data_IF_232489417163
#
_entry.id   IF_232489417163
#
_cell.length_a   1.000
_cell.length_b   1.000
_cell.length_c   1.000
_cell.angle_alpha   90.00
_cell.angle_beta   90.00
_cell.angle_gamma   90.00
#
_symmetry.space_group_name_H-M   'P 1'
#
loop_
_entity.id
_entity.type
_entity.pdbx_description
1 polymer ?
#
# COMPACT_ATOMS: atom_id res chain seq x y z
N UNK A 1 24.94 -21.16 54.94
CA UNK A 1 25.94 -20.46 53.86
C UNK A 1 26.59 -21.16 52.76
N UNK A 2 27.57 -22.16 53.35
CA UNK A 2 28.25 -22.86 51.93
C UNK A 2 27.52 -22.60 50.76
N UNK A 3 26.02 -23.26 50.56
CA UNK A 3 25.49 -22.99 49.21
C UNK A 3 25.86 -21.82 48.48
N UNK A 4 25.84 -20.71 49.02
CA UNK A 4 25.91 -19.33 48.66
C UNK A 4 27.20 -19.24 48.27
N UNK A 5 28.60 -19.35 48.51
CA UNK A 5 29.59 -19.31 48.35
C UNK A 5 29.85 -20.32 47.24
N UNK A 6 29.49 -21.38 46.66
CA UNK A 6 29.45 -22.55 45.95
C UNK A 6 28.97 -21.76 44.25
N UNK A 7 27.80 -20.94 44.55
CA UNK A 7 26.94 -20.12 43.22
C UNK A 7 27.87 -19.17 42.74
N UNK A 8 28.16 -18.27 44.03
CA UNK A 8 29.15 -16.86 43.57
C UNK A 8 30.26 -18.00 42.94
N UNK A 9 31.00 -18.81 43.66
CA UNK A 9 32.38 -19.38 42.51
C UNK A 9 32.36 -19.64 41.62
N UNK A 10 31.22 -20.53 41.17
CA UNK A 10 30.70 -21.31 39.79
C UNK A 10 30.44 -19.52 38.94
N UNK A 11 29.79 -19.07 38.88
CA UNK A 11 29.73 -17.72 38.40
C UNK A 11 30.26 -17.08 38.46
N UNK A 12 31.57 -16.50 38.87
CA UNK A 12 33.11 -16.01 39.25
C UNK A 12 33.91 -17.08 38.10
N UNK A 13 33.67 -17.90 38.14
CA UNK A 13 34.73 -19.04 37.42
C UNK A 13 34.23 -19.48 36.11
N UNK A 14 33.11 -19.13 35.45
CA UNK A 14 32.54 -19.13 34.13
C UNK A 14 32.89 -18.09 33.32
N UNK A 15 32.64 -16.57 34.54
CA UNK A 15 33.14 -15.38 33.59
C UNK A 15 34.37 -15.43 33.29
N UNK A 16 35.65 -15.88 34.07
CA UNK A 16 37.27 -16.12 34.12
C UNK A 16 36.98 -16.88 32.81
N UNK A 17 36.47 -17.92 32.56
CA UNK A 17 36.63 -19.16 31.52
C UNK A 17 36.43 -18.77 30.70
N UNK A 18 35.09 -17.73 30.57
CA UNK A 18 34.98 -17.00 28.96
C UNK A 18 35.96 -15.70 28.57
N UNK A 19 36.27 -15.40 29.43
CA UNK A 19 37.52 -14.24 29.37
C UNK A 19 38.85 -15.21 29.14
N UNK A 20 39.31 -16.03 29.19
CA UNK A 20 39.89 -16.74 29.12
C UNK A 20 40.13 -18.09 27.71
N UNK A 21 38.97 -18.25 27.25
CA UNK A 21 38.58 -19.09 26.37
C UNK A 21 38.85 -17.90 25.15
N UNK A 22 39.10 -16.53 25.28
CA UNK A 22 38.89 -15.37 24.33
C UNK A 22 40.55 -14.82 24.30
N UNK A 23 41.44 -15.50 24.90
CA UNK A 23 42.98 -15.17 24.74
C UNK A 23 43.70 -15.74 23.94
N UNK A 24 44.01 -15.18 22.57
CA UNK A 24 45.21 -15.09 22.36
C UNK A 24 45.21 -14.32 20.88
N UNK A 25 44.38 -14.29 20.30
CA UNK A 25 44.19 -13.63 19.24
C UNK A 25 43.05 -12.68 18.61
N UNK A 26 42.62 -12.66 19.06
CA UNK A 26 40.96 -11.30 19.57
C UNK A 26 41.17 -10.54 20.91
N UNK A 27 41.88 -9.64 21.22
CA UNK A 27 41.82 -8.85 22.56
C UNK A 27 40.02 -8.24 22.30
N UNK A 28 39.22 -8.78 22.34
CA UNK A 28 37.92 -8.48 22.70
C UNK A 28 38.39 -7.60 24.02
N UNK A 29 39.08 -6.34 23.67
CA UNK A 29 38.66 -5.30 24.84
C UNK A 29 37.04 -5.47 25.46
N UNK A 30 36.98 -5.36 26.68
CA UNK A 30 35.65 -5.18 27.24
C UNK A 30 36.26 -3.78 27.84
N UNK A 31 36.37 -2.84 27.05
CA UNK A 31 36.34 -1.14 27.27
C UNK A 31 34.66 -0.51 27.07
N UNK A 32 34.31 -0.33 28.30
CA UNK A 32 33.26 0.59 28.84
C UNK A 32 33.10 0.32 30.49
N UNK A 33 33.07 1.52 31.15
CA UNK A 33 32.40 1.28 32.51
C UNK A 33 31.08 0.40 32.25
N UNK A 34 31.18 -0.67 32.40
CA UNK A 34 30.13 -1.29 33.29
C UNK A 34 30.06 -0.86 34.47
N UNK A 35 28.63 0.39 34.24
CA UNK A 35 28.45 0.53 35.48
C UNK A 35 27.92 -0.69 36.63
N UNK A 36 27.84 -1.11 37.97
CA UNK A 36 27.68 -1.86 38.31
C UNK A 36 26.29 -2.01 38.81
N UNK A 37 26.10 -0.96 38.79
CA UNK A 37 24.38 -0.73 38.22
C UNK A 37 23.97 -1.01 37.45
N UNK A 38 24.49 -1.28 35.89
CA UNK A 38 23.75 -1.59 34.39
C UNK A 38 23.51 -2.77 34.70
N UNK A 39 22.75 -3.49 33.91
CA UNK A 39 22.44 -4.50 33.40
C UNK A 39 23.52 -4.25 31.87
N UNK A 40 24.07 -3.44 31.43
CA UNK A 40 24.37 -3.35 30.10
C UNK A 40 25.95 -4.46 29.56
N UNK A 41 25.91 -4.70 28.59
CA UNK A 41 27.27 -5.62 27.94
C UNK A 41 27.66 -4.95 26.78
N UNK A 42 28.96 -4.59 27.08
CA UNK A 42 29.41 -3.98 25.72
C UNK A 42 30.60 -4.55 25.40
N UNK A 43 30.94 -5.16 24.04
CA UNK A 43 31.88 -6.00 23.55
C UNK A 43 32.55 -5.09 22.11
N UNK A 44 33.64 -4.37 22.45
CA UNK A 44 33.99 -3.92 20.70
C UNK A 44 35.13 -3.05 21.47
N UNK A 45 36.03 -2.83 20.10
CA UNK A 45 37.35 -1.74 20.50
C UNK A 45 36.68 0.03 19.90
N UNK A 46 36.67 1.09 20.52
CA UNK A 46 36.47 2.15 20.39
C UNK A 46 34.68 2.15 20.30
N UNK A 47 34.18 1.14 21.31
CA UNK A 47 32.47 1.49 21.19
C UNK A 47 31.82 2.02 22.30
N UNK A 48 31.05 2.39 22.65
CA UNK A 48 30.73 3.26 23.80
C UNK A 48 29.12 2.90 23.84
N UNK A 49 28.80 3.01 25.48
CA UNK A 49 27.01 3.14 25.70
C UNK A 49 27.27 4.50 26.86
N UNK A 50 26.43 5.54 26.58
CA UNK A 50 26.26 6.70 27.04
C UNK A 50 24.48 7.00 27.30
N UNK A 51 24.50 7.16 28.60
CA UNK A 51 22.68 7.71 28.57
C UNK A 51 22.91 9.20 29.58
N UNK A 52 22.68 10.17 28.91
CA UNK A 52 22.17 11.64 29.68
C UNK A 52 21.67 11.46 30.64
N UNK A 53 20.83 10.59 31.42
CA UNK A 53 19.91 10.39 32.46
C UNK A 53 20.90 9.90 33.36
N UNK A 54 22.11 9.08 32.95
CA UNK A 54 22.91 8.18 33.55
C UNK A 54 22.61 6.99 33.95
N UNK A 55 21.43 6.46 33.32
CA UNK A 55 21.00 4.83 33.53
C UNK A 55 21.12 4.09 32.29
N UNK A 56 22.33 3.61 31.81
CA UNK A 56 22.41 2.58 30.40
C UNK A 56 21.60 1.30 31.03
N UNK A 57 20.41 1.11 30.73
CA UNK A 57 19.74 0.04 31.73
C UNK A 57 19.63 -0.92 30.54
N UNK A 58 19.80 -2.09 30.75
CA UNK A 58 19.60 -3.08 29.66
C UNK A 58 19.95 -3.21 28.22
N UNK A 59 21.04 -2.35 27.82
CA UNK A 59 21.57 -2.65 26.44
C UNK A 59 22.83 -3.36 26.43
N UNK A 60 22.46 -4.18 25.41
CA UNK A 60 23.66 -5.55 25.08
C UNK A 60 23.72 -4.49 23.61
N UNK A 61 25.57 -4.36 23.45
CA UNK A 61 26.09 -3.70 22.19
C UNK A 61 27.31 -4.80 21.93
N UNK A 62 27.22 -5.12 20.43
CA UNK A 62 28.58 -6.23 19.74
C UNK A 62 29.15 -5.28 18.63
N UNK A 63 30.16 -4.89 18.53
CA UNK A 63 30.59 -3.98 17.34
C UNK A 63 31.95 -2.96 17.81
N UNK A 64 32.83 -2.91 17.07
CA UNK A 64 33.76 -2.06 17.14
C UNK A 64 33.64 -0.67 16.71
N UNK A 65 34.01 0.80 17.12
CA UNK A 65 33.42 1.59 16.25
C UNK A 65 32.05 1.65 16.48
N UNK A 66 31.10 1.24 17.60
CA UNK A 66 29.86 1.38 17.55
C UNK A 66 29.57 2.43 18.38
N UNK A 67 28.52 3.11 18.61
CA UNK A 67 27.89 3.89 19.57
C UNK A 67 26.56 3.36 20.19
N UNK A 68 26.03 3.74 20.97
CA UNK A 68 24.45 3.70 22.13
C UNK A 68 24.27 4.56 22.75
N UNK A 69 23.75 5.40 22.39
CA UNK A 69 23.16 7.04 22.92
C UNK A 69 21.76 7.11 22.95
N UNK A 70 21.54 7.35 24.78
CA UNK A 70 20.53 7.75 24.96
C UNK A 70 19.39 6.66 24.52
N UNK A 71 19.75 5.31 24.61
CA UNK A 71 18.51 4.66 24.02
C UNK A 71 19.28 2.90 24.78
N UNK A 72 18.08 3.29 26.50
CA UNK A 72 17.76 2.39 27.08
C UNK A 72 17.26 1.24 26.58
N UNK A 73 17.70 -0.38 26.76
CA UNK A 73 17.04 -1.63 26.41
C UNK A 73 16.87 -1.66 24.77
N UNK A 74 17.90 -1.22 24.54
CA UNK A 74 18.18 -1.83 22.88
C UNK A 74 19.29 -2.80 22.61
N UNK A 75 19.10 -3.86 21.52
CA UNK A 75 19.38 -5.04 21.52
C UNK A 75 20.76 -4.45 19.80
N UNK A 76 21.78 -4.16 19.80
CA UNK A 76 23.02 -3.49 18.57
C UNK A 76 24.23 -4.39 18.62
N UNK A 77 24.07 -4.80 17.29
CA UNK A 77 25.15 -5.81 16.57
C UNK A 77 25.45 -5.27 15.63
N UNK A 78 26.71 -4.72 15.43
CA UNK A 78 27.73 -5.29 14.12
C UNK A 78 28.89 -3.50 14.59
N UNK A 79 29.78 -3.95 13.61
CA UNK A 79 30.47 -2.94 13.37
C UNK A 79 30.27 -1.24 13.21
N UNK A 80 30.61 -0.20 13.51
CA UNK A 80 29.93 1.13 13.30
C UNK A 80 28.42 1.77 13.36
N UNK A 81 27.74 0.40 13.62
CA UNK A 81 26.60 1.04 14.11
C UNK A 81 26.37 2.20 14.91
N UNK A 82 25.00 2.88 14.92
CA UNK A 82 24.59 3.39 15.70
C UNK A 82 23.56 3.91 16.49
N UNK A 83 23.01 4.20 17.40
CA UNK A 83 22.00 4.40 17.64
C UNK A 83 21.66 4.85 18.91
N UNK A 84 21.00 6.52 18.41
CA UNK A 84 20.44 7.57 19.10
C UNK A 84 19.09 7.37 19.81
N UNK A 85 18.83 8.36 20.79
CA UNK A 85 17.56 8.52 21.16
C UNK A 85 16.34 7.62 21.07
N UNK A 86 16.86 6.03 20.55
CA UNK A 86 15.78 5.15 20.59
C UNK A 86 15.98 4.16 21.00
N UNK A 87 15.36 3.98 22.19
CA UNK A 87 14.85 2.68 23.61
C UNK A 87 13.90 1.72 22.98
N UNK A 88 14.28 0.85 23.35
CA UNK A 88 13.96 -0.33 22.80
C UNK A 88 13.82 -0.72 21.35
N UNK A 89 15.17 -0.92 21.12
CA UNK A 89 15.28 -0.71 19.33
C UNK A 89 16.65 -1.82 18.97
N UNK A 90 15.93 -2.44 18.13
CA UNK A 90 16.90 -3.80 17.44
C UNK A 90 17.67 -3.13 16.01
N UNK A 91 18.97 -3.22 16.29
CA UNK A 91 20.05 -2.74 15.35
C UNK A 91 20.63 -3.61 15.06
N UNK A 92 20.92 -4.29 13.81
CA UNK A 92 21.62 -5.63 13.39
C UNK A 92 22.15 -5.61 11.90
N UNK A 93 23.84 -5.14 11.78
CA UNK A 93 23.92 -4.97 11.15
C UNK A 93 25.78 -3.91 10.70
N UNK A 94 26.60 -4.01 10.02
CA UNK A 94 27.47 -2.98 9.93
C UNK A 94 27.13 -1.51 9.84
N UNK A 95 27.63 -0.83 9.74
CA UNK A 95 27.01 0.53 9.67
C UNK A 95 25.49 1.03 9.77
N UNK A 96 24.57 -0.04 10.43
CA UNK A 96 22.91 0.31 10.55
C UNK A 96 23.09 1.00 11.67
N UNK A 97 21.93 2.22 11.18
CA UNK A 97 21.39 3.05 12.02
C UNK A 97 19.73 3.47 12.79
N UNK A 98 19.84 3.69 13.70
CA UNK A 98 18.55 4.17 14.09
C UNK A 98 18.95 5.71 15.05
N UNK A 99 18.01 6.53 14.84
CA UNK A 99 17.81 8.25 15.43
C UNK A 99 16.97 8.47 15.88
N UNK A 100 15.73 8.75 16.64
CA UNK A 100 14.44 9.52 17.06
C UNK A 100 13.29 8.54 16.82
N UNK A 101 14.08 7.01 17.19
CA UNK A 101 13.05 5.82 16.11
C UNK A 101 13.05 5.07 17.65
N UNK A 102 12.41 5.21 18.69
CA UNK A 102 11.72 4.16 19.82
C UNK A 102 10.64 2.89 19.12
N UNK A 103 11.51 1.66 19.87
CA UNK A 103 10.83 0.66 19.08
C UNK A 103 11.00 0.24 17.84
N UNK A 104 11.95 0.96 16.88
CA UNK A 104 12.14 0.84 15.90
C UNK A 104 13.45 -0.70 15.65
N UNK A 105 13.25 -1.38 14.60
CA UNK A 105 14.00 -2.24 13.98
C UNK A 105 14.59 -1.99 12.99
N UNK A 106 16.24 -2.37 12.98
CA UNK A 106 16.92 -1.93 11.36
C UNK A 106 18.38 -3.12 11.80
N UNK A 107 17.25 -3.64 10.52
CA UNK A 107 18.60 -4.98 10.38
C UNK A 107 19.14 -5.49 8.62
N UNK A 108 19.98 -5.34 8.79
CA UNK A 108 20.86 -5.30 7.55
C UNK A 108 22.37 -4.12 7.43
N UNK A 109 23.06 -3.90 6.57
CA UNK A 109 24.26 -3.82 6.45
C UNK A 109 23.67 -2.12 5.45
N UNK A 110 24.17 -0.59 6.51
CA UNK A 110 23.65 0.39 6.69
C UNK A 110 21.95 0.03 6.29
N UNK A 111 20.85 -0.22 7.12
CA UNK A 111 20.10 -0.25 7.23
C UNK A 111 19.70 0.76 8.01
N UNK A 112 18.70 1.78 7.76
CA UNK A 112 18.20 2.60 8.83
C UNK A 112 16.98 3.34 9.16
N UNK A 113 16.64 3.25 10.30
CA UNK A 113 15.00 4.09 11.02
C UNK A 113 15.24 5.43 11.47
N UNK A 114 14.97 5.98 10.70
CA UNK A 114 15.10 8.06 10.97
C UNK A 114 14.07 8.55 11.54
N UNK A 115 13.64 9.19 12.79
CA UNK A 115 12.49 10.02 13.11
C UNK A 115 10.75 8.83 13.06
N UNK A 116 11.05 7.59 13.48
CA UNK A 116 10.26 6.97 12.84
C UNK A 116 10.23 6.01 13.71
N UNK A 117 9.33 6.31 14.56
CA UNK A 117 8.88 4.99 15.72
C UNK A 117 8.33 3.70 15.54
N UNK A 118 8.65 2.56 16.14
CA UNK A 118 7.60 1.37 15.30
C UNK A 118 7.75 1.09 13.88
N UNK A 119 8.61 1.11 13.64
CA UNK A 119 9.37 0.75 12.19
C UNK A 119 9.71 -0.11 11.65
N UNK A 120 10.25 -0.80 11.05
CA UNK A 120 10.93 -1.88 10.68
C UNK A 120 11.73 -1.83 9.14
N UNK A 121 12.76 -1.76 9.33
CA UNK A 121 13.79 -1.88 7.95
C UNK A 121 14.29 -3.08 7.91
N UNK A 122 14.39 -4.10 6.99
CA UNK A 122 15.02 -5.60 6.73
C UNK A 122 15.33 -4.74 5.32
N UNK A 123 16.77 -5.55 5.38
CA UNK A 123 17.94 -5.61 4.15
C UNK A 123 18.60 -4.46 3.98
N UNK A 124 19.80 -4.98 3.29
CA UNK A 124 21.01 -3.94 3.35
C UNK A 124 20.72 -2.46 2.43
N UNK A 125 20.94 -1.71 3.26
CA UNK A 125 20.56 -0.24 2.59
C UNK A 125 18.95 0.00 2.73
N UNK A 126 18.04 -0.77 3.30
CA UNK A 126 16.91 -0.67 3.65
C UNK A 126 16.73 0.55 4.85
N UNK A 127 15.88 1.61 4.03
CA UNK A 127 15.96 3.00 4.98
C UNK A 127 14.15 3.69 5.11
N UNK A 128 13.92 3.76 6.66
CA UNK A 128 12.85 4.00 6.91
C UNK A 128 12.89 5.98 7.57
N UNK A 129 12.14 6.94 6.89
CA UNK A 129 12.91 8.22 7.04
C UNK A 129 11.23 9.04 7.58
N UNK A 130 11.25 9.70 8.61
CA UNK A 130 9.92 10.53 9.07
C UNK A 130 8.56 9.81 8.80
N UNK A 131 8.93 8.61 9.09
CA UNK A 131 7.38 7.21 8.50
C UNK A 131 7.48 6.07 9.57
N UNK A 132 6.42 6.16 11.03
CA UNK A 132 5.92 5.75 12.18
C UNK A 132 4.96 4.53 11.10
N UNK A 133 5.63 3.57 12.30
CA UNK A 133 4.42 2.38 12.34
C UNK A 133 4.65 1.45 11.05
N UNK A 134 5.56 1.74 9.72
CA UNK A 134 6.34 1.57 8.17
C UNK A 134 7.22 0.40 8.68
N UNK A 135 7.26 -0.30 7.07
CA UNK A 135 8.14 -1.24 7.28
C UNK A 135 8.71 -1.04 5.56
N UNK A 136 9.77 -1.29 5.66
CA UNK A 136 10.44 -1.17 4.69
C UNK A 136 11.43 -2.75 4.22
N UNK A 137 11.08 -3.78 3.42
CA UNK A 137 11.29 -4.71 3.65
C UNK A 137 11.85 -5.15 2.09
N UNK A 138 13.51 -5.45 2.35
CA UNK A 138 14.66 -5.97 0.82
C UNK A 138 15.59 -5.08 0.66
N UNK A 139 16.64 -5.50 0.01
CA UNK A 139 17.82 -4.28 -0.31
C UNK A 139 17.22 -3.02 -0.72
N UNK A 140 17.48 -2.24 -0.50
CA UNK A 140 17.21 -0.67 -0.77
C UNK A 140 15.80 -0.26 -0.75
N UNK A 141 15.23 -1.19 0.22
CA UNK A 141 13.52 -0.38 -0.05
C UNK A 141 13.01 0.56 1.01
N UNK A 142 12.37 1.50 0.90
CA UNK A 142 12.23 2.92 1.30
C UNK A 142 10.93 3.53 1.78
N UNK A 143 10.60 3.79 2.48
CA UNK A 143 10.14 4.64 2.93
C UNK A 143 10.24 6.48 3.27
N UNK A 144 9.71 7.35 2.94
CA UNK A 144 9.68 8.38 3.28
C UNK A 144 8.62 9.49 3.44
N UNK A 145 8.29 10.01 4.73
CA UNK A 145 7.24 11.12 4.85
C UNK A 145 6.08 9.99 4.55
N UNK A 146 6.19 8.80 4.88
CA UNK A 146 4.50 8.11 4.58
C UNK A 146 4.31 6.77 6.14
N UNK A 147 3.29 7.41 6.88
CA UNK A 147 3.06 6.33 7.81
C UNK A 147 2.20 4.96 7.65
N UNK A 148 2.25 3.88 8.25
CA UNK A 148 1.77 2.40 8.62
C UNK A 148 1.33 1.88 7.05
N UNK A 149 2.52 2.25 6.17
CA UNK A 149 2.76 1.71 5.17
C UNK A 149 3.90 0.51 4.91
N UNK A 150 3.72 -0.37 4.52
CA UNK A 150 4.67 -1.51 3.79
C UNK A 150 5.58 -1.65 2.21
N UNK A 151 6.47 -1.06 2.35
CA UNK A 151 7.76 -0.70 1.28
C UNK A 151 8.36 -2.02 0.96
N UNK A 152 8.58 -2.41 -0.59
CA UNK A 152 8.97 -3.54 -1.11
C UNK A 152 9.99 -3.08 -2.10
N UNK A 153 10.14 -1.62 -2.15
CA UNK A 153 11.17 -1.24 -3.35
C UNK A 153 11.58 0.40 -2.79
N UNK A 154 12.70 0.64 -4.08
CA UNK A 154 13.34 1.86 -3.61
C UNK A 154 12.25 3.13 -4.05
N UNK A 155 10.99 2.58 -4.85
CA UNK A 155 10.26 3.60 -5.40
C UNK A 155 10.92 4.45 -6.61
N UNK A 156 10.22 5.34 -7.12
CA UNK A 156 11.54 5.88 -8.62
C UNK A 156 12.36 7.16 -7.91
N UNK A 157 12.52 7.86 -6.58
CA UNK A 157 13.58 8.60 -6.32
C UNK A 157 14.66 7.83 -5.63
N UNK A 158 14.49 7.19 -4.88
CA UNK A 158 14.84 5.89 -4.25
C UNK A 158 16.20 6.88 -3.50
N UNK A 159 17.07 6.01 -2.62
CA UNK A 159 17.80 6.43 -2.01
C UNK A 159 19.54 7.22 -3.09
N UNK A 160 19.21 7.68 -4.43
CA UNK A 160 20.55 8.39 -4.47
C UNK A 160 21.02 7.05 -5.26
N UNK A 161 22.39 7.62 -5.58
CA UNK A 161 23.04 7.20 -6.30
C UNK A 161 23.92 5.86 -5.25
N UNK A 162 23.90 5.88 -3.68
CA UNK A 162 24.53 5.34 -2.97
C UNK A 162 23.78 3.63 -2.96
N UNK A 163 22.30 3.10 -3.43
CA UNK A 163 21.88 1.86 -3.23
C UNK A 163 21.75 1.76 -4.60
N UNK A 164 22.78 1.58 -5.78
CA UNK A 164 22.86 1.35 -7.12
C UNK A 164 22.08 -0.30 -6.61
N UNK A 165 21.63 -0.59 -7.71
CA UNK A 165 21.23 -2.07 -8.02
C UNK A 165 20.13 -2.28 -7.03
N UNK A 166 19.17 -1.51 -6.28
CA UNK A 166 17.94 -1.34 -5.70
C UNK A 166 16.77 -1.61 -6.47
N UNK A 167 15.81 -2.75 -6.53
CA UNK A 167 15.03 -2.40 -7.05
C UNK A 167 13.81 -1.38 -7.12
N UNK A 168 13.38 -0.63 -8.10
CA UNK A 168 12.11 0.52 -7.63
C UNK A 168 10.67 -0.26 -7.18
N UNK A 169 10.45 -1.18 -7.82
CA UNK A 169 9.64 -2.26 -7.35
C UNK A 169 9.57 -3.33 -7.26
N UNK A 170 8.99 -4.65 -6.27
CA UNK A 170 9.04 -5.63 -6.25
C UNK A 170 7.47 -6.48 -6.93
N UNK A 171 7.43 -7.65 -7.01
CA UNK A 171 6.30 -8.39 -7.18
C UNK A 171 6.31 -9.07 -6.00
N UNK A 172 4.94 -9.14 -5.49
CA UNK A 172 4.41 -9.92 -4.28
C UNK A 172 3.68 -11.27 -4.84
N UNK A 173 4.36 -12.40 -4.70
CA UNK A 173 4.15 -13.90 -5.30
C UNK A 173 3.45 -14.69 -4.13
N UNK A 174 2.38 -15.95 -4.28
CA UNK A 174 2.50 -16.62 -3.43
C UNK A 174 1.56 -16.02 -2.56
N UNK A 175 0.80 -15.01 -2.95
CA UNK A 175 -0.31 -14.45 -2.36
C UNK A 175 -1.80 -15.26 -2.59
N UNK A 176 -2.73 -15.91 -1.72
CA UNK A 176 -4.01 -16.29 -1.91
C UNK A 176 -4.73 -15.07 -2.12
N UNK A 177 -6.06 -15.65 -2.87
CA UNK A 177 -7.00 -14.66 -2.97
C UNK A 177 -7.43 -13.78 -1.50
N UNK A 178 -8.08 -12.82 -1.89
CA UNK A 178 -8.40 -11.77 -0.83
C UNK A 178 -10.29 -12.48 -0.58
N UNK A 179 -10.11 -12.47 1.00
CA UNK A 179 -11.33 -12.75 1.23
C UNK A 179 -12.51 -11.46 1.70
N UNK A 180 -11.78 -10.88 2.16
CA UNK A 180 -12.32 -9.66 2.77
C UNK A 180 -11.99 -8.09 2.04
N UNK A 181 -12.52 -6.99 2.33
CA UNK A 181 -11.96 -6.07 1.81
C UNK A 181 -10.86 -5.22 2.26
N UNK A 182 -9.91 -5.36 3.28
CA UNK A 182 -8.89 -4.79 3.56
C UNK A 182 -7.57 -6.06 2.65
N UNK A 183 -8.17 -7.05 2.21
CA UNK A 183 -7.04 -7.80 1.78
C UNK A 183 -6.58 -7.84 0.25
N UNK A 184 -5.15 -8.45 0.03
CA UNK A 184 -4.46 -8.16 -1.46
C UNK A 184 -5.43 -8.70 -2.26
N UNK A 185 -5.98 -8.41 -3.42
CA UNK A 185 -6.21 -8.87 -4.72
C UNK A 185 -5.26 -9.53 -5.34
N UNK A 186 -5.78 -10.78 -6.08
CA UNK A 186 -4.97 -11.41 -6.69
C UNK A 186 -4.85 -11.07 -8.26
N UNK A 187 -3.84 -11.11 -9.48
CA UNK A 187 -4.05 -10.94 -10.56
C UNK A 187 -5.41 -11.94 -10.74
N UNK A 188 -5.74 -13.40 -10.19
CA UNK A 188 -6.62 -14.09 -10.73
C UNK A 188 -7.98 -13.72 -10.46
N UNK A 189 -8.06 -13.24 -9.49
CA UNK A 189 -9.57 -12.15 -8.94
C UNK A 189 -10.14 -11.31 -9.88
N UNK A 190 -8.38 -9.93 -10.18
CA UNK A 190 -9.18 -8.85 -11.23
C UNK A 190 -9.76 -9.84 -12.64
N UNK A 191 -9.01 -10.56 -13.14
CA UNK A 191 -9.24 -10.84 -14.60
C UNK A 191 -10.47 -11.68 -14.32
N UNK A 192 -11.12 -12.09 -13.40
CA UNK A 192 -12.58 -12.58 -13.29
C UNK A 192 -13.52 -12.10 -12.98
N UNK A 193 -12.81 -10.97 -12.57
CA UNK A 193 -14.17 -10.02 -12.84
C UNK A 193 -14.30 -8.99 -13.70
N UNK A 194 -12.99 -8.89 -14.49
CA UNK A 194 -13.04 -8.18 -15.65
C UNK A 194 -14.00 -9.11 -16.83
N UNK A 195 -13.54 -10.33 -16.63
CA UNK A 195 -14.64 -11.04 -17.66
C UNK A 195 -16.26 -11.47 -17.55
N UNK A 196 -16.72 -11.25 -16.29
CA UNK A 196 -17.85 -10.75 -15.67
C UNK A 196 -18.46 -9.52 -16.35
N UNK A 197 -17.58 -8.61 -16.08
CA UNK A 197 -18.10 -7.15 -16.75
C UNK A 197 -18.01 -7.42 -18.38
N UNK A 198 -17.63 -8.15 -18.95
CA UNK A 198 -17.57 -8.51 -20.56
C UNK A 198 -18.60 -9.31 -20.88
N UNK A 199 -18.93 -9.84 -20.37
CA UNK A 199 -20.08 -10.60 -20.30
C UNK A 199 -21.39 -9.97 -19.91
N UNK A 200 -21.59 -9.29 -18.97
CA UNK A 200 -22.24 -8.32 -18.58
C UNK A 200 -22.61 -7.47 -20.11
N UNK A 201 -21.69 -6.61 -20.21
CA UNK A 201 -21.79 -5.40 -21.52
C UNK A 201 -22.35 -6.38 -22.39
N UNK A 202 -21.84 -7.52 -23.15
CA UNK A 202 -22.33 -8.08 -24.27
C UNK A 202 -24.06 -8.58 -24.06
N UNK A 203 -24.47 -9.15 -22.71
CA UNK A 203 -25.81 -8.99 -22.60
C UNK A 203 -26.55 -7.88 -22.88
N UNK A 204 -25.94 -6.66 -22.35
CA UNK A 204 -26.42 -5.63 -21.95
C UNK A 204 -26.95 -4.80 -23.63
N UNK A 205 -25.49 -5.25 -24.58
CA UNK A 205 -25.92 -4.89 -25.79
C UNK A 205 -26.87 -5.49 -26.79
N UNK A 206 -26.51 -7.06 -26.44
CA UNK A 206 -27.88 -7.69 -27.43
C UNK A 206 -29.52 -7.02 -26.89
N UNK A 207 -29.36 -6.86 -25.39
CA UNK A 207 -30.96 -6.17 -25.27
C UNK A 207 -31.20 -4.59 -25.51
N UNK A 208 -30.27 -3.84 -26.18
CA UNK A 208 -30.08 -2.47 -27.05
C UNK A 208 -30.23 -2.69 -28.26
N UNK A 209 -29.67 -3.88 -28.69
CA UNK A 209 -29.77 -4.13 -30.63
C UNK A 209 -31.47 -4.78 -30.46
N UNK A 210 -31.90 -5.49 -29.34
CA UNK A 210 -33.27 -6.02 -30.04
C UNK A 210 -34.46 -4.91 -29.49
N UNK A 211 -34.42 -3.86 -29.02
CA UNK A 211 -35.04 -2.48 -28.26
C UNK A 211 -35.34 -1.88 -29.40
N UNK A 212 -33.39 -1.62 -30.33
CA UNK A 212 -33.23 -0.81 -31.02
C UNK A 212 -34.14 -1.27 -32.20
N UNK A 213 -34.60 -2.76 -32.66
CA UNK A 213 -35.18 -3.65 -33.75
C UNK A 213 -36.83 -3.17 -33.49
N UNK A 214 -37.11 -3.13 -32.18
CA UNK A 214 -38.60 -3.13 -31.75
C UNK A 214 -39.09 -1.63 -32.20
N UNK A 215 -38.25 -0.50 -31.94
CA UNK A 215 -38.66 0.75 -31.82
C UNK A 215 -38.65 1.06 -33.08
N UNK A 216 -37.84 0.67 -34.30
CA UNK A 216 -37.60 0.55 -35.97
C UNK A 216 -39.15 0.16 -35.96
N UNK A 217 -39.58 -1.14 -35.80
CA UNK A 217 -41.01 -1.42 -36.11
C UNK A 217 -42.07 -1.01 -35.81
N UNK A 218 -42.23 -0.63 -34.42
CA UNK A 218 -43.21 0.62 -34.04
C UNK A 218 -43.34 1.60 -34.86
N UNK A 219 -42.09 2.49 -35.01
CA UNK A 219 -42.03 3.34 -36.13
C UNK A 219 -42.36 3.00 -37.34
N UNK A 220 -42.16 2.13 -38.19
CA UNK A 220 -42.65 1.82 -39.19
C UNK A 220 -43.93 1.65 -39.24
N UNK A 221 -44.61 0.89 -38.31
CA UNK A 221 -45.98 1.12 -38.26
C UNK A 221 -47.06 2.18 -37.77
N UNK A 222 -46.48 3.13 -37.07
CA UNK A 222 -47.10 4.20 -36.74
C UNK A 222 -46.58 5.25 -37.98
N UNK A 223 -45.68 4.89 -38.67
CA UNK A 223 -45.37 6.18 -39.72
C UNK A 223 -46.70 5.57 -40.83
N UNK A 224 -47.22 4.18 -41.04
CA UNK A 224 -47.97 3.94 -42.07
C UNK A 224 -49.53 3.63 -41.90
N UNK A 225 -49.74 4.12 -40.37
CA UNK A 225 -50.93 4.12 -39.78
C UNK A 225 -51.47 5.91 -40.03
N UNK A 226 -50.28 7.01 -39.83
CA UNK A 226 -50.31 8.43 -40.14
C UNK A 226 -50.68 8.45 -41.63
N UNK A 227 -50.00 7.71 -42.60
CA UNK A 227 -50.14 7.84 -43.77
C UNK A 227 -51.58 7.69 -44.11
N UNK A 228 -52.28 6.16 -43.66
CA UNK A 228 -53.11 5.90 -44.01
C UNK A 228 -54.40 6.73 -43.59
N UNK A 229 -54.17 7.27 -42.21
CA UNK A 229 -55.21 8.32 -41.79
C UNK A 229 -55.78 9.32 -42.55
N UNK A 230 -54.26 10.16 -42.79
CA UNK A 230 -54.32 11.11 -43.40
C UNK A 230 -55.09 11.10 -45.08
N UNK A 231 -54.39 9.70 -45.36
CA UNK A 231 -55.10 9.48 -46.50
C UNK A 231 -56.62 9.43 -46.61
N UNK A 232 -57.07 8.67 -45.63
CA UNK A 232 -58.86 9.07 -45.60
C UNK A 232 -58.82 10.05 -45.11
N UNK A 233 -58.66 10.45 -44.30
CA UNK A 233 -59.26 11.83 -44.38
C UNK A 233 -59.16 12.87 -45.23
N UNK A 234 -58.48 12.92 -46.16
CA UNK A 234 -58.15 14.12 -47.46
C UNK A 234 -58.99 13.12 -48.38
N UNK A 235 -59.66 11.95 -48.61
CA UNK A 235 -60.52 11.50 -49.02
C UNK A 235 -61.80 11.61 -48.87
N UNK A 236 -62.06 11.45 -47.78
CA UNK A 236 -63.28 11.97 -46.57
C UNK A 236 -63.95 13.48 -47.05
N UNK A 237 -62.98 14.62 -47.23
CA UNK A 237 -62.67 15.73 -47.41
C UNK A 237 -63.32 16.30 -48.86
N UNK A 238 -62.92 15.55 -49.74
CA UNK A 238 -62.32 15.63 -51.20
C UNK A 238 -64.35 15.56 -51.88
N UNK A 239 -64.29 13.52 -51.10
CA UNK A 239 -65.54 13.93 -51.42
C UNK A 239 -66.86 14.32 -50.99
N UNK A 240 -66.68 14.79 -49.25
CA UNK A 240 -67.90 15.97 -48.93
C UNK A 240 -67.52 17.13 -49.26
N UNK A 241 -66.10 17.27 -50.15
CA UNK A 241 -66.69 19.17 -51.36
C UNK A 241 -66.89 19.07 -52.40
N UNK A 242 -66.98 17.33 -52.89
CA UNK A 242 -68.05 17.34 -54.38
C UNK A 242 -69.64 17.34 -53.92
N UNK A 243 -70.00 17.06 -52.51
CA UNK A 243 -71.32 16.57 -52.56
C UNK A 243 -71.61 18.09 -52.26
N UNK A 244 -71.20 18.86 -51.93
CA UNK A 244 -71.52 20.47 -51.14
C UNK A 244 -71.50 21.13 -52.71
N UNK A 245 -70.57 21.16 -53.40
CA UNK A 245 -70.73 21.24 -55.07
C UNK A 245 -71.95 20.83 -55.82
N UNK A 246 -72.16 20.00 -55.90
CA UNK A 246 -73.62 19.54 -56.07
C UNK A 246 -74.81 20.10 -55.70
N UNK A 247 -74.41 20.17 -54.30
CA UNK A 247 -76.07 20.59 -53.68
C UNK A 247 -76.01 22.33 -54.32
N UNK A 248 -74.95 22.81 -54.10
CA UNK A 248 -75.10 24.36 -54.61
C UNK A 248 -75.55 24.52 -56.08
N UNK A 249 -74.97 23.55 -57.24
CA UNK A 249 -75.35 23.77 -58.20
C UNK A 249 -76.66 23.82 -58.32
N UNK A 250 -77.14 22.26 -57.60
CA UNK A 250 -78.72 21.90 -57.66
C UNK A 250 -79.92 23.27 -57.00
N UNK A 251 -79.15 23.36 -55.84
CA UNK A 251 -80.32 25.23 -55.55
C UNK A 251 -79.86 26.11 -56.53
N UNK A 252 -78.47 26.70 -56.73
CA UNK A 252 -78.94 27.34 -57.83
C UNK A 252 -79.35 27.48 -59.08
N UNK A 253 -79.67 26.19 -59.51
CA UNK A 253 -80.46 25.83 -60.71
C UNK A 253 -82.03 26.03 -60.38
N UNK A 254 -82.45 25.76 -59.39
CA UNK A 254 -83.85 25.43 -58.70
C UNK A 254 -84.41 27.14 -58.80
N UNK A 255 -83.27 27.87 -57.96
CA UNK A 255 -83.52 29.16 -57.75
C UNK A 255 -83.99 30.27 -59.44
N UNK A 256 -82.37 29.55 -60.35
CA UNK A 256 -82.91 30.15 -61.11
C UNK A 256 -84.25 29.87 -62.19
N UNK A 257 -84.62 28.64 -61.89
CA UNK A 257 -86.36 28.57 -62.71
C UNK A 257 -87.13 28.82 -62.20
N UNK A 258 -86.83 28.99 -61.05
CA UNK A 258 -87.67 29.63 -60.39
C UNK A 258 -88.23 31.48 -60.18
N UNK A 259 -87.14 32.00 -60.68
CA UNK A 259 -86.72 33.79 -61.13
C UNK A 259 -87.27 33.50 -62.74
N UNK A 260 -87.43 32.32 -63.35
CA UNK A 260 -87.71 32.40 -64.91
C UNK A 260 -89.39 32.21 -64.90
N UNK A 261 -90.11 31.35 -63.99
CA UNK A 261 -91.34 31.46 -64.22
C UNK A 261 -92.29 32.50 -63.51
#
# INVERSE_FOLDING_TARGET
>A
MLKRRDAFLKKSALAVSVALLLSAQAQAVLTGPVDANSSSLLIGENSFITNSTGTANNTFLLGGGAFNMDSPGSLQFGSFSGVYNSPHSVTLGRDAGQAESKYGVAIGKSAEVLNSQQSVAIGGWAGIENSSGSVALGHGSQVSGENNVVSVGAGPEGYGESVKGAPETRRIINVSDGINNTDAATVGQLNERFDDAQVFLLQTNERIDETDKRLSTVHAELSRDIIAGTSAAVTYTDVTALALQDEIKDGTNKVRDELKA
#
